data_IF_014623971751
#
_entry.id   IF_014623971751
#
_cell.length_a   1.000
_cell.length_b   1.000
_cell.length_c   1.000
_cell.angle_alpha   90.00
_cell.angle_beta   90.00
_cell.angle_gamma   90.00
#
_symmetry.space_group_name_H-M   'P 1'
#
loop_
_entity.id
_entity.type
_entity.pdbx_description
1 polymer ?
#
# COMPACT_ATOMS: atom_id res chain seq x y z
N UNK A 1 -27.71 18.99 -63.87
CA UNK A 1 -26.18 18.68 -63.90
C UNK A 1 -25.83 17.42 -64.14
N UNK A 2 -24.69 17.10 -64.91
CA UNK A 2 -24.65 15.44 -64.95
C UNK A 2 -22.70 15.50 -64.86
N UNK A 3 -22.07 14.71 -63.87
CA UNK A 3 -20.85 13.92 -64.19
C UNK A 3 -20.72 13.61 -62.74
N UNK A 4 -19.58 13.00 -62.93
CA UNK A 4 -19.35 11.35 -63.18
C UNK A 4 -18.19 10.87 -62.75
N UNK A 5 -18.77 9.83 -62.35
CA UNK A 5 -17.45 8.46 -61.93
C UNK A 5 -16.41 8.16 -60.94
N UNK A 6 -15.89 7.14 -60.52
CA UNK A 6 -14.55 7.34 -60.36
C UNK A 6 -14.54 6.78 -58.70
N UNK A 7 -13.96 6.30 -57.52
CA UNK A 7 -13.16 4.76 -57.83
C UNK A 7 -13.20 4.05 -56.27
N UNK A 8 -13.11 2.92 -56.74
CA UNK A 8 -13.01 1.56 -55.55
C UNK A 8 -11.60 1.70 -54.64
N UNK A 9 -11.62 1.87 -53.42
CA UNK A 9 -10.27 1.28 -52.81
C UNK A 9 -10.38 0.66 -51.49
N UNK A 10 -10.07 -0.74 -52.08
CA UNK A 10 -10.66 -1.71 -51.54
C UNK A 10 -9.16 -1.39 -49.91
N UNK A 11 -9.25 -1.35 -48.73
CA UNK A 11 -8.69 -1.28 -47.65
C UNK A 11 -8.90 -2.18 -46.56
N UNK A 12 -7.87 -3.36 -47.04
CA UNK A 12 -8.23 -4.34 -45.90
C UNK A 12 -7.71 -3.76 -44.23
N UNK A 13 -9.19 -4.14 -43.55
CA UNK A 13 -9.15 -4.37 -42.21
C UNK A 13 -7.84 -5.30 -41.40
N UNK A 14 -6.84 -4.29 -41.36
CA UNK A 14 -5.59 -5.72 -40.30
C UNK A 14 -6.79 -5.56 -39.26
N UNK A 15 -6.52 -7.29 -39.28
CA UNK A 15 -6.89 -7.83 -38.35
C UNK A 15 -5.96 -8.09 -36.88
N UNK A 16 -5.48 -6.80 -36.25
CA UNK A 16 -4.65 -7.11 -35.48
C UNK A 16 -5.41 -8.18 -33.89
N UNK A 17 -5.08 -8.90 -34.52
CA UNK A 17 -5.38 -10.45 -33.25
C UNK A 17 -4.86 -9.73 -31.92
N UNK A 18 -5.29 -9.42 -30.98
CA UNK A 18 -5.02 -9.45 -29.52
C UNK A 18 -4.95 -10.68 -28.85
N UNK A 19 -3.96 -11.16 -28.89
CA UNK A 19 -3.08 -11.85 -28.23
C UNK A 19 -3.29 -12.05 -26.58
N UNK A 20 -3.99 -12.44 -25.78
CA UNK A 20 -3.29 -12.73 -24.46
C UNK A 20 -2.59 -12.18 -23.76
N UNK A 21 -4.09 -10.40 -23.05
CA UNK A 21 -3.47 -9.75 -22.15
C UNK A 21 -4.32 -10.59 -21.16
N UNK A 22 -3.58 -11.42 -19.97
CA UNK A 22 -3.67 -11.90 -18.71
C UNK A 22 -4.95 -10.74 -18.27
N UNK A 23 -6.02 -10.80 -17.66
CA UNK A 23 -6.49 -9.89 -17.52
C UNK A 23 -6.20 -9.23 -15.65
N UNK A 24 -5.26 -7.95 -16.09
CA UNK A 24 -5.46 -7.36 -15.03
C UNK A 24 -6.93 -6.60 -14.82
N UNK A 25 -7.32 -7.41 -13.60
CA UNK A 25 -8.49 -7.57 -13.36
C UNK A 25 -8.29 -5.80 -12.28
N UNK A 26 -8.98 -4.88 -12.89
CA UNK A 26 -8.71 -3.36 -12.60
C UNK A 26 -9.30 -3.23 -11.16
N UNK A 27 -8.43 -2.92 -10.58
CA UNK A 27 -8.17 -3.03 -9.17
C UNK A 27 -9.22 -2.27 -8.77
N UNK A 28 -10.28 -3.20 -8.07
CA UNK A 28 -11.22 -2.28 -7.36
C UNK A 28 -10.71 -0.87 -6.63
N UNK A 29 -11.53 -0.02 -6.92
CA UNK A 29 -10.85 1.29 -6.58
C UNK A 29 -10.32 1.44 -5.03
N UNK A 30 -11.35 0.61 -4.55
CA UNK A 30 -10.98 0.68 -3.11
C UNK A 30 -9.65 -0.64 -2.47
N UNK A 31 -9.61 -1.17 -2.97
CA UNK A 31 -8.40 -2.44 -2.71
C UNK A 31 -6.85 -1.85 -3.05
N UNK A 32 -6.00 -2.05 -2.07
CA UNK A 32 -4.91 -1.89 -1.56
C UNK A 32 -3.59 -3.17 -1.64
N UNK A 33 -2.59 -3.61 -2.40
CA UNK A 33 -1.80 -4.84 -2.53
C UNK A 33 -0.74 -4.30 -1.72
N UNK A 34 -0.14 -5.29 -0.61
CA UNK A 34 0.94 -5.66 -0.39
C UNK A 34 1.70 -6.40 -1.00
N UNK A 35 3.14 -6.49 -1.28
CA UNK A 35 3.55 -7.30 -2.32
C UNK A 35 4.80 -7.84 -1.26
N UNK A 36 4.58 -9.50 -1.06
CA UNK A 36 5.60 -10.01 -0.24
C UNK A 36 6.99 -9.91 -1.04
N UNK A 37 8.02 -10.70 -0.45
CA UNK A 37 9.49 -10.31 -0.84
C UNK A 37 9.23 -11.95 -2.24
N UNK A 38 8.55 -12.75 -1.73
CA UNK A 38 8.75 -13.89 -2.76
C UNK A 38 7.08 -13.39 -3.91
N UNK A 39 6.88 -12.51 -4.23
CA UNK A 39 5.78 -11.86 -4.70
C UNK A 39 4.66 -12.56 -4.28
N UNK A 40 4.15 -13.00 -3.15
CA UNK A 40 2.93 -12.80 -2.34
C UNK A 40 2.18 -11.82 -2.53
N UNK A 41 1.05 -11.87 -3.30
CA UNK A 41 0.08 -10.57 -2.91
C UNK A 41 -0.69 -10.52 -2.09
N UNK A 42 -1.15 -9.69 -1.16
CA UNK A 42 -2.04 -9.25 0.05
C UNK A 42 -2.97 -8.33 -0.51
N UNK A 43 -3.86 -8.69 -0.56
CA UNK A 43 -5.22 -7.75 -1.09
C UNK A 43 -5.76 -7.07 0.64
N UNK A 44 -6.54 -5.64 -0.21
CA UNK A 44 -7.10 -5.03 1.53
C UNK A 44 -7.98 -3.87 0.87
N UNK A 45 -9.08 -4.46 1.47
CA UNK A 45 -10.09 -3.45 0.94
C UNK A 45 -9.74 -1.74 1.81
N UNK A 46 -10.39 -0.95 1.33
CA UNK A 46 -10.36 0.17 1.77
C UNK A 46 -11.97 0.38 2.55
N UNK A 47 -11.86 0.74 4.04
CA UNK A 47 -13.15 1.03 4.59
C UNK A 47 -13.20 2.83 4.30
N UNK A 48 -14.50 2.92 3.86
CA UNK A 48 -14.42 4.17 3.13
C UNK A 48 -14.98 5.20 4.35
N UNK A 49 -15.64 4.60 5.64
CA UNK A 49 -16.85 4.66 6.63
C UNK A 49 -15.70 4.83 7.44
N UNK A 50 -14.38 4.40 7.76
CA UNK A 50 -14.10 4.50 9.55
C UNK A 50 -12.52 4.69 8.83
N UNK A 51 -12.32 5.23 9.88
CA UNK A 51 -10.38 5.50 10.54
C UNK A 51 -10.15 4.64 11.59
N UNK A 52 -8.63 4.70 11.73
CA UNK A 52 -7.92 4.07 12.79
C UNK A 52 -7.70 5.42 13.36
N UNK A 53 -7.81 6.24 14.52
CA UNK A 53 -6.98 6.84 15.04
C UNK A 53 -6.03 6.45 15.81
N UNK A 54 -5.10 6.88 16.19
CA UNK A 54 -3.93 6.92 16.68
C UNK A 54 -3.75 7.81 17.88
N UNK A 55 -3.34 7.54 19.51
CA UNK A 55 -2.92 8.38 20.39
C UNK A 55 -3.06 7.78 21.71
N UNK A 56 -3.53 8.77 22.51
CA UNK A 56 -3.73 7.65 24.33
C UNK A 56 -4.72 6.98 24.02
N UNK A 57 -5.38 6.50 23.26
CA UNK A 57 -6.16 5.53 22.90
C UNK A 57 -6.67 4.80 21.75
N UNK A 58 -5.72 4.33 20.87
CA UNK A 58 -5.97 3.74 19.17
C UNK A 58 -7.62 3.27 19.59
N UNK A 59 -8.74 3.71 18.59
CA UNK A 59 -9.50 3.16 18.31
C UNK A 59 -10.25 3.50 16.62
N UNK A 60 -11.12 2.40 16.16
CA UNK A 60 -11.65 2.88 15.04
C UNK A 60 -13.18 3.59 15.33
N UNK A 61 -13.00 4.56 14.85
CA UNK A 61 -14.35 5.57 14.95
C UNK A 61 -14.67 6.15 12.81
N UNK A 62 -16.20 6.16 13.63
CA UNK A 62 -16.72 7.03 11.91
C UNK A 62 -15.72 7.91 11.47
N UNK A 63 -15.28 8.21 10.00
CA UNK A 63 -14.78 8.87 9.35
C UNK A 63 -15.57 10.36 9.51
N UNK A 64 -15.06 11.37 9.71
CA UNK A 64 -15.59 12.67 9.71
C UNK A 64 -15.65 12.84 7.98
N UNK A 65 -16.85 13.85 7.63
CA UNK A 65 -16.89 14.49 6.47
C UNK A 65 -15.80 14.46 5.49
N UNK A 66 -15.23 15.08 5.72
CA UNK A 66 -13.86 15.89 5.29
C UNK A 66 -12.87 14.34 4.99
N UNK A 67 -12.45 13.79 6.36
CA UNK A 67 -12.17 12.46 6.07
C UNK A 67 -12.60 11.06 5.23
N UNK A 68 -14.16 11.21 4.70
CA UNK A 68 -15.14 10.31 4.31
C UNK A 68 -14.91 10.86 2.50
N UNK A 69 -14.25 12.34 2.10
CA UNK A 69 -14.51 12.47 1.33
C UNK A 69 -12.14 12.36 0.53
N UNK A 70 -11.46 12.64 1.40
CA UNK A 70 -10.31 12.09 1.40
C UNK A 70 -10.28 10.21 0.96
N UNK A 71 -11.03 9.45 1.62
CA UNK A 71 -11.16 8.24 1.85
C UNK A 71 -11.51 7.80 0.13
N UNK A 72 -12.23 8.46 -0.21
CA UNK A 72 -12.83 8.04 -1.62
C UNK A 72 -11.87 8.56 -3.04
N UNK A 73 -10.96 9.19 -2.32
CA UNK A 73 -9.97 10.05 -3.21
C UNK A 73 -8.19 9.51 -3.00
N UNK A 74 -7.92 8.47 -2.22
CA UNK A 74 -7.21 7.98 -1.39
C UNK A 74 -6.08 7.39 -2.32
N UNK A 75 -6.65 6.23 -2.87
CA UNK A 75 -5.48 5.86 -4.09
C UNK A 75 -5.33 6.74 -5.08
N UNK A 76 -5.83 7.57 -5.61
CA UNK A 76 -5.49 8.65 -6.42
C UNK A 76 -4.69 9.72 -5.81
N UNK A 77 -4.69 10.14 -4.64
CA UNK A 77 -3.43 10.95 -3.98
C UNK A 77 -1.99 10.50 -3.32
N UNK A 78 -2.75 9.39 -3.05
CA UNK A 78 -1.17 8.50 -2.47
C UNK A 78 -1.15 8.53 -1.28
N UNK A 79 -1.72 9.31 -0.67
CA UNK A 79 -1.74 10.20 0.26
C UNK A 79 -1.77 10.05 1.95
N UNK A 80 -1.28 10.13 2.86
CA UNK A 80 -1.71 10.17 4.57
C UNK A 80 -3.05 10.70 4.50
N UNK A 81 -4.09 10.36 5.15
CA UNK A 81 -5.28 11.19 5.48
C UNK A 81 -5.15 12.40 6.58
N UNK A 82 -5.25 13.48 6.22
CA UNK A 82 -4.99 14.53 7.17
C UNK A 82 -5.84 14.15 8.18
N UNK A 83 -6.14 14.10 9.47
CA UNK A 83 -7.22 14.72 10.62
C UNK A 83 -6.86 16.07 10.88
N UNK A 84 -8.22 16.56 11.08
CA UNK A 84 -8.50 18.10 11.73
C UNK A 84 -8.54 17.72 13.26
N UNK A 85 -8.35 17.17 13.70
CA UNK A 85 -8.46 16.47 15.62
C UNK A 85 -7.01 16.29 15.60
N UNK A 86 -5.86 17.02 14.93
CA UNK A 86 -4.45 17.04 15.45
C UNK A 86 -3.95 15.55 15.51
N UNK A 87 -4.68 14.29 15.49
CA UNK A 87 -3.81 13.06 16.01
C UNK A 87 -4.13 11.97 14.68
N UNK A 88 -2.82 11.92 15.13
CA UNK A 88 -2.60 10.19 13.68
C UNK A 88 -3.36 9.40 13.21
N UNK A 89 -4.27 9.63 12.04
CA UNK A 89 -5.37 8.66 11.49
C UNK A 89 -5.01 8.47 10.14
N UNK A 90 -5.73 6.28 10.24
CA UNK A 90 -5.47 6.00 9.29
C UNK A 90 -6.44 5.29 8.57
N UNK A 91 -6.39 4.74 6.72
CA UNK A 91 -7.62 4.26 6.72
C UNK A 91 -7.91 2.96 7.59
N UNK A 92 -8.88 2.02 7.82
CA UNK A 92 -9.08 1.14 8.57
C UNK A 92 -9.24 0.49 7.13
N UNK A 93 -8.48 -0.78 6.90
CA UNK A 93 -8.00 -2.08 6.10
C UNK A 93 -8.41 -2.88 6.15
N UNK A 94 -9.06 -3.89 5.32
CA UNK A 94 -10.04 -5.08 6.29
C UNK A 94 -9.48 -6.06 4.68
N UNK A 95 -9.39 -7.01 5.33
CA UNK A 95 -8.48 -8.40 4.78
C UNK A 95 -9.89 -9.46 4.14
N UNK A 96 -9.70 -9.84 3.20
CA UNK A 96 -10.37 -11.16 3.13
C UNK A 96 -11.53 -11.62 4.31
N UNK A 97 -10.55 -11.75 5.57
CA UNK A 97 -11.79 -12.66 6.97
C UNK A 97 -12.14 -11.57 7.15
N UNK A 98 -12.21 -10.05 7.05
CA UNK A 98 -12.66 -8.71 7.72
C UNK A 98 -12.12 -8.42 8.70
N UNK A 99 -11.01 -8.75 9.17
CA UNK A 99 -10.14 -8.85 10.53
C UNK A 99 -9.63 -7.30 9.75
N UNK A 100 -9.34 -6.23 10.53
CA UNK A 100 -9.29 -4.66 10.82
C UNK A 100 -8.03 -4.58 10.60
N UNK A 101 -7.28 -3.58 10.14
CA UNK A 101 -6.42 -3.00 10.12
C UNK A 101 -5.98 -1.50 10.02
N UNK A 102 -4.99 -0.76 10.88
CA UNK A 102 -4.49 0.06 10.68
C UNK A 102 -2.80 0.35 10.67
N UNK A 103 -2.52 1.45 10.34
CA UNK A 103 -1.32 1.96 9.41
C UNK A 103 -0.81 3.57 10.71
N UNK A 104 -0.20 2.60 11.76
CA UNK A 104 0.24 3.99 12.36
C UNK A 104 1.71 4.95 11.57
N UNK A 105 2.03 3.97 10.99
CA UNK A 105 3.36 4.53 10.02
C UNK A 105 4.80 3.10 10.70
N UNK A 106 6.05 3.23 10.23
CA UNK A 106 6.68 2.80 10.47
C UNK A 106 6.80 1.19 9.66
N UNK A 107 7.88 1.15 9.67
CA UNK A 107 8.23 -0.15 8.75
C UNK A 107 8.96 -1.14 9.57
N UNK A 108 8.36 -2.87 9.71
CA UNK A 108 9.04 -3.89 10.02
C UNK A 108 10.28 -4.52 9.10
N UNK A 109 11.35 -4.08 9.21
CA UNK A 109 12.26 -4.78 8.06
C UNK A 109 12.82 -5.77 8.98
N UNK A 110 13.04 -7.23 8.28
CA UNK A 110 13.88 -8.35 8.52
C UNK A 110 14.74 -8.10 7.82
N UNK A 111 16.15 -8.84 8.38
CA UNK A 111 17.42 -8.52 7.53
C UNK A 111 17.65 -9.95 7.45
N UNK A 112 18.46 -10.57 6.33
CA UNK A 112 19.04 -11.98 6.07
C UNK A 112 19.50 -12.70 6.43
N UNK A 113 20.40 -12.00 7.65
CA UNK A 113 20.88 -12.85 9.17
C UNK A 113 21.17 -11.50 10.06
N UNK A 114 21.27 -12.86 11.43
CA UNK A 114 21.25 -11.70 12.47
C UNK A 114 23.24 -10.95 12.31
N UNK A 115 22.91 -9.67 12.78
CA UNK A 115 23.83 -8.23 12.91
C UNK A 115 23.88 -7.90 14.10
N UNK A 116 25.01 -7.24 14.73
CA UNK A 116 25.82 -6.56 15.68
C UNK A 116 23.92 -5.34 15.15
N UNK A 117 23.47 -4.21 16.34
CA UNK A 117 23.14 -3.59 16.64
C UNK A 117 23.79 -2.75 15.30
N UNK A 118 25.00 -2.13 15.06
CA UNK A 118 25.70 -1.20 14.51
C UNK A 118 25.74 -1.13 12.86
N UNK A 119 26.07 -2.87 12.83
CA UNK A 119 25.64 -3.62 11.05
C UNK A 119 24.83 -3.39 10.71
N UNK A 120 23.77 -3.54 11.41
CA UNK A 120 21.96 -3.64 10.78
C UNK A 120 21.73 -2.18 10.92
N UNK A 121 22.14 -1.52 11.53
CA UNK A 121 21.78 -0.15 11.14
C UNK A 121 22.66 0.71 10.37
N UNK A 122 23.93 -0.01 9.94
CA UNK A 122 24.39 1.13 8.93
C UNK A 122 24.02 0.30 6.96
N UNK A 123 23.36 -1.17 7.60
CA UNK A 123 23.06 -1.58 6.39
C UNK A 123 21.50 -0.78 5.76
N UNK A 124 20.89 -0.87 6.89
CA UNK A 124 19.49 0.10 6.94
C UNK A 124 20.09 1.33 6.37
N UNK A 125 20.57 2.17 6.81
CA UNK A 125 20.81 3.79 6.14
C UNK A 125 21.36 3.52 4.52
N UNK A 126 22.71 2.25 4.21
CA UNK A 126 22.41 2.52 3.15
C UNK A 126 21.58 1.32 2.10
N UNK A 127 20.32 1.22 2.73
CA UNK A 127 19.23 1.27 1.82
C UNK A 127 18.80 2.29 1.58
N UNK A 128 18.31 3.20 2.24
CA UNK A 128 17.96 4.80 1.97
C UNK A 128 16.82 4.79 3.18
N UNK A 129 17.19 4.23 4.19
CA UNK A 129 15.69 3.66 5.62
C UNK A 129 16.57 4.57 6.79
N UNK A 130 15.75 5.23 7.61
CA UNK A 130 15.99 6.15 8.91
C UNK A 130 15.45 4.86 9.89
N UNK A 131 16.59 4.03 10.57
CA UNK A 131 16.29 2.91 11.66
C UNK A 131 15.97 3.79 12.84
N UNK A 132 14.72 3.19 13.29
CA UNK A 132 14.72 3.84 14.62
C UNK A 132 14.71 2.90 15.98
N UNK A 133 15.08 1.45 15.74
CA UNK A 133 14.79 0.68 16.97
C UNK A 133 15.22 -0.67 16.95
N UNK A 134 15.69 -1.45 17.22
CA UNK A 134 16.34 -3.03 16.56
C UNK A 134 15.04 -3.95 18.19
N UNK A 135 14.59 -4.62 17.67
CA UNK A 135 13.68 -5.66 17.84
C UNK A 135 14.60 -6.79 18.20
N UNK A 136 15.33 -7.37 17.27
CA UNK A 136 16.15 -8.46 17.82
C UNK A 136 17.20 -8.21 16.68
N UNK A 137 18.76 -9.34 16.77
CA UNK A 137 20.05 -9.32 15.55
C UNK A 137 19.01 -8.86 14.55
N UNK A 138 17.59 -9.60 14.08
CA UNK A 138 17.66 -9.38 12.49
C UNK A 138 16.43 -8.59 11.95
N UNK A 139 15.67 -8.26 13.06
CA UNK A 139 14.23 -7.48 13.09
C UNK A 139 14.18 -6.32 13.64
N UNK A 140 14.00 -5.10 13.00
CA UNK A 140 14.03 -3.65 12.63
C UNK A 140 12.84 -2.86 12.63
N UNK A 141 12.53 -1.57 13.65
CA UNK A 141 11.65 -0.56 13.22
C UNK A 141 12.64 0.14 12.34
N UNK A 142 12.00 0.85 11.12
CA UNK A 142 12.49 1.69 10.43
C UNK A 142 10.97 2.69 10.18
N UNK A 143 11.53 4.35 10.23
CA UNK A 143 10.73 5.20 10.08
C UNK A 143 9.88 5.27 8.59
N UNK A 144 8.93 5.68 8.89
CA UNK A 144 7.73 5.67 7.40
C UNK A 144 6.63 6.48 7.73
N UNK A 145 5.44 7.39 6.90
CA UNK A 145 4.74 7.81 7.05
C UNK A 145 3.37 7.45 7.50
N UNK A 146 2.24 7.62 8.14
CA UNK A 146 1.44 6.72 8.40
C UNK A 146 0.61 6.60 7.63
N UNK A 147 -0.35 5.82 7.33
CA UNK A 147 -1.31 5.61 5.95
C UNK A 147 -0.58 4.77 4.86
N UNK A 148 -1.42 5.30 3.73
CA UNK A 148 -0.71 3.77 2.40
C UNK A 148 0.54 4.03 2.26
N UNK A 149 1.26 5.64 2.35
CA UNK A 149 2.53 5.57 2.05
C UNK A 149 3.41 4.11 2.79
N UNK A 150 3.13 3.89 3.83
CA UNK A 150 3.67 2.52 4.56
C UNK A 150 3.79 1.71 3.70
N UNK A 151 2.17 0.90 3.17
CA UNK A 151 2.50 0.50 2.45
C UNK A 151 3.43 0.33 0.86
N UNK A 152 2.86 1.59 0.07
CA UNK A 152 4.21 1.77 -0.72
C UNK A 152 5.40 1.41 -0.94
N UNK A 153 6.13 1.95 0.71
CA UNK A 153 7.28 2.15 0.81
C UNK A 153 7.66 0.54 1.08
N UNK A 154 7.03 -0.44 1.76
CA UNK A 154 7.16 -1.93 2.00
C UNK A 154 7.72 -2.40 0.58
N UNK A 155 6.21 -2.27 0.05
CA UNK A 155 6.57 -2.72 -1.60
C UNK A 155 7.87 -2.28 -2.32
N UNK A 156 8.10 -1.37 -2.37
CA UNK A 156 9.36 -0.59 -2.75
C UNK A 156 10.56 -1.30 -2.36
N UNK A 157 10.61 -1.65 -0.94
CA UNK A 157 11.78 -2.23 -0.60
C UNK A 157 11.83 -3.82 -0.36
N UNK A 158 10.56 -4.43 -0.86
CA UNK A 158 10.34 -5.92 -0.91
C UNK A 158 11.27 -6.17 -2.51
N UNK A 159 10.84 -4.94 -3.67
CA UNK A 159 10.87 -4.95 -4.78
C UNK A 159 12.36 -4.92 -4.43
N UNK A 160 13.43 -4.85 -4.24
CA UNK A 160 14.82 -4.68 -3.96
C UNK A 160 15.39 -5.86 -3.49
N UNK A 161 15.17 -6.51 -3.32
CA UNK A 161 15.57 -7.89 -2.40
C UNK A 161 16.41 -8.01 -1.32
N UNK A 162 16.80 -6.71 -0.99
CA UNK A 162 17.78 -6.41 -0.01
C UNK A 162 17.27 -7.16 1.12
N UNK A 163 16.18 -7.04 1.91
CA UNK A 163 15.89 -7.74 3.21
C UNK A 163 15.28 -9.24 2.64
N UNK A 164 14.99 -9.60 4.15
CA UNK A 164 14.19 -11.06 3.72
C UNK A 164 12.87 -10.73 3.90
N UNK A 165 12.02 -9.53 4.65
CA UNK A 165 10.78 -9.16 4.73
C UNK A 165 10.68 -7.42 4.75
N UNK A 166 9.97 -6.83 4.61
CA UNK A 166 9.38 -5.48 4.67
C UNK A 166 8.13 -5.56 4.65
N UNK A 167 7.59 -5.27 5.97
CA UNK A 167 6.04 -5.20 6.09
C UNK A 167 5.87 -4.03 6.60
N UNK A 168 4.29 -3.51 6.49
CA UNK A 168 4.14 -2.07 7.77
C UNK A 168 3.77 -3.07 9.17
N UNK A 169 4.29 -1.33 10.23
CA UNK A 169 4.04 -1.90 11.32
C UNK A 169 2.63 -1.73 11.80
N UNK A 170 1.78 -3.00 11.13
CA UNK A 170 0.41 -3.48 11.47
C UNK A 170 -0.45 -3.06 12.91
N UNK A 171 -0.71 -1.99 13.06
CA UNK A 171 -2.22 -1.77 13.92
C UNK A 171 -3.31 -3.13 13.64
N UNK A 172 -3.79 -3.64 14.74
CA UNK A 172 -4.93 -4.88 14.21
C UNK A 172 -5.82 -4.84 15.78
N UNK A 173 -6.84 -4.18 15.56
CA UNK A 173 -7.92 -4.54 16.89
C UNK A 173 -8.17 -5.93 17.38
N UNK A 174 -7.19 -6.23 18.37
CA UNK A 174 -7.47 -7.36 19.10
C UNK A 174 -8.50 -7.59 19.78
N UNK A 175 -9.25 -8.91 19.65
CA UNK A 175 -10.52 -9.40 19.76
C UNK A 175 -10.25 -9.72 21.66
N UNK A 176 -10.43 -8.91 22.83
CA UNK A 176 -10.70 -8.56 24.08
C UNK A 176 -11.13 -10.45 23.87
N UNK A 177 -10.38 -11.12 24.37
CA UNK A 177 -10.86 -12.52 25.45
C UNK A 177 -11.49 -12.09 26.23
#
# INVERSE_FOLDING_TARGET
MRKNTLIQNLAIGLSTLLLGLSSVQAADANVVQLIGPDKTVRSFQIDTAHVVQFGGRTQVRKASQAETKQLHTLKSTRGALTSTSGGTVSPVLKDAAGRRYGLPGGLIVTLKQDMSEADGRAQLVAAGLKPERQITGRVWVVESPAGLETIEMANQQNAKGIFTDVSPNWWTKRALK
#
